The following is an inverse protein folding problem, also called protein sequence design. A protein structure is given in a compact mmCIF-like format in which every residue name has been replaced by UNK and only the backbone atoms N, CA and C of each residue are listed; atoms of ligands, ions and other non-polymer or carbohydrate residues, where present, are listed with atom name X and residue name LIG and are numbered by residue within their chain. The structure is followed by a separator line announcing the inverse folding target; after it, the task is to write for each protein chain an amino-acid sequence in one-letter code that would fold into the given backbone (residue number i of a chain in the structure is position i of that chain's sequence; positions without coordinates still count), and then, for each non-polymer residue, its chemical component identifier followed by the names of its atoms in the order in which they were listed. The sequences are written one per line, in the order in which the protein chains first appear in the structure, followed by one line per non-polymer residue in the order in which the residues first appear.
data_IF_585013566267
#
_entry.id   IF_585013566267
#
_cell.length_a   1.000
_cell.length_b   1.000
_cell.length_c   1.000
_cell.angle_alpha   90.00
_cell.angle_beta   90.00
_cell.angle_gamma   90.00
#
_symmetry.space_group_name_H-M   'P 1'
#
loop_
_entity.id
_entity.type
_entity.pdbx_description
1 polymer ?
#
# COMPACT_ATOMS: atom_id res chain seq x y z
N UNK A 1 26.54 -75.19 -16.25
CA UNK A 1 25.08 -75.15 -16.09
C UNK A 1 24.65 -73.88 -16.52
N UNK A 2 23.39 -73.06 -17.58
CA UNK A 2 22.99 -73.67 -18.29
C UNK A 2 23.17 -73.24 -19.67
N UNK A 3 23.82 -74.25 -20.99
CA UNK A 3 23.57 -73.30 -22.24
C UNK A 3 22.21 -73.68 -22.84
N UNK A 4 21.19 -72.65 -23.70
CA UNK A 4 20.27 -72.69 -24.12
C UNK A 4 20.28 -72.12 -25.49
N UNK A 5 20.15 -72.61 -26.80
CA UNK A 5 19.69 -71.90 -27.79
C UNK A 5 18.86 -71.72 -28.44
N UNK A 6 18.34 -71.16 -28.42
CA UNK A 6 16.82 -70.56 -29.41
C UNK A 6 16.69 -70.00 -30.41
N UNK A 7 16.81 -70.88 -31.79
CA UNK A 7 15.88 -70.39 -32.85
C UNK A 7 16.22 -69.52 -33.88
N UNK A 8 17.54 -69.44 -34.56
CA UNK A 8 17.32 -68.63 -35.85
C UNK A 8 16.15 -69.13 -36.72
N UNK A 9 15.21 -68.49 -36.69
CA UNK A 9 14.45 -68.64 -37.44
C UNK A 9 15.36 -67.62 -38.99
N UNK A 10 15.48 -68.55 -39.92
CA UNK A 10 16.22 -67.88 -41.29
C UNK A 10 15.11 -68.06 -42.28
N UNK A 11 14.47 -66.74 -42.50
CA UNK A 11 13.41 -66.63 -42.97
C UNK A 11 14.24 -66.65 -44.89
N UNK A 12 14.13 -67.84 -44.92
CA UNK A 12 14.42 -67.88 -47.01
C UNK A 12 13.62 -67.12 -47.44
N UNK A 13 14.14 -65.61 -47.99
CA UNK A 13 13.45 -64.70 -48.85
C UNK A 13 13.84 -65.30 -50.27
N UNK A 14 12.57 -65.76 -51.02
CA UNK A 14 12.75 -66.62 -52.35
C UNK A 14 12.78 -65.46 -53.15
N UNK A 15 14.05 -64.74 -53.28
CA UNK A 15 14.16 -64.07 -55.08
C UNK A 15 13.96 -65.07 -56.29
N UNK A 16 12.47 -64.98 -56.82
CA UNK A 16 12.65 -65.19 -58.03
C UNK A 16 13.21 -64.10 -58.86
N UNK A 17 14.05 -64.35 -59.55
CA UNK A 17 14.26 -63.68 -60.63
C UNK A 17 13.64 -63.42 -61.73
N UNK A 18 12.59 -62.40 -61.87
CA UNK A 18 12.37 -62.36 -63.27
C UNK A 18 12.72 -61.68 -64.00
N UNK A 19 12.87 -61.71 -65.73
CA UNK A 19 13.60 -61.34 -66.69
C UNK A 19 13.42 -60.05 -66.85
N UNK A 20 14.25 -59.32 -67.44
CA UNK A 20 14.78 -58.02 -67.28
C UNK A 20 14.17 -57.28 -68.75
N UNK A 21 12.73 -56.79 -68.50
CA UNK A 21 11.83 -56.73 -69.15
C UNK A 21 11.13 -55.41 -68.97
N UNK A 22 11.32 -54.09 -68.78
CA UNK A 22 10.23 -52.90 -69.15
C UNK A 22 9.59 -52.43 -67.54
N UNK A 23 10.19 -52.48 -66.30
CA UNK A 23 9.39 -52.14 -65.52
C UNK A 23 10.46 -51.79 -64.12
N UNK A 24 11.42 -50.78 -64.43
CA UNK A 24 12.16 -50.96 -63.69
C UNK A 24 12.34 -48.90 -63.12
N UNK A 25 10.94 -48.49 -63.72
CA UNK A 25 10.37 -47.29 -63.04
C UNK A 25 10.30 -47.02 -61.25
N UNK A 26 8.93 -48.22 -61.22
CA UNK A 26 8.41 -48.26 -59.71
C UNK A 26 9.83 -48.19 -59.03
N UNK A 27 10.69 -48.96 -59.38
CA UNK A 27 11.45 -49.25 -58.49
C UNK A 27 12.40 -48.00 -58.09
N UNK A 28 13.00 -47.12 -59.41
CA UNK A 28 14.11 -45.81 -59.45
C UNK A 28 13.28 -44.87 -58.24
N UNK A 29 11.78 -45.14 -58.36
CA UNK A 29 10.53 -43.88 -57.88
C UNK A 29 10.45 -44.26 -56.40
N UNK A 30 11.01 -45.50 -55.93
CA UNK A 30 10.99 -45.84 -54.55
C UNK A 30 12.43 -45.50 -54.09
N UNK A 31 13.55 -45.65 -54.57
CA UNK A 31 14.81 -45.21 -53.96
C UNK A 31 14.93 -43.81 -53.90
N UNK A 32 14.33 -43.24 -54.71
CA UNK A 32 14.77 -41.69 -55.09
C UNK A 32 13.24 -41.13 -53.87
N UNK A 33 12.33 -41.90 -53.51
CA UNK A 33 11.52 -41.27 -52.88
C UNK A 33 11.86 -41.32 -51.20
N UNK A 34 12.57 -42.41 -50.70
CA UNK A 34 13.37 -42.98 -49.76
C UNK A 34 14.74 -42.22 -49.58
N UNK A 35 15.55 -41.61 -50.29
CA UNK A 35 16.22 -40.44 -50.41
C UNK A 35 15.87 -39.03 -50.38
N UNK A 36 15.01 -38.86 -50.77
CA UNK A 36 14.44 -37.37 -50.46
C UNK A 36 13.67 -37.25 -49.30
N UNK A 37 13.17 -38.32 -48.83
CA UNK A 37 12.67 -38.53 -46.86
C UNK A 37 14.06 -38.35 -46.13
N UNK A 38 15.10 -38.78 -46.54
CA UNK A 38 16.14 -38.71 -45.85
C UNK A 38 17.19 -37.67 -45.81
N UNK A 39 16.97 -36.85 -47.02
CA UNK A 39 17.47 -35.94 -46.94
C UNK A 39 16.83 -34.31 -46.03
N UNK A 40 15.17 -34.59 -46.59
CA UNK A 40 14.71 -33.48 -46.10
C UNK A 40 15.05 -33.88 -44.29
N UNK A 41 14.65 -35.28 -43.93
CA UNK A 41 15.51 -35.33 -42.37
C UNK A 41 16.26 -34.51 -41.79
N UNK A 42 17.51 -34.77 -42.62
CA UNK A 42 18.50 -34.37 -42.28
C UNK A 42 18.51 -32.89 -42.26
N UNK A 43 17.94 -32.33 -43.44
CA UNK A 43 17.66 -30.35 -43.12
C UNK A 43 16.95 -29.99 -42.21
N UNK A 44 15.33 -30.95 -41.95
CA UNK A 44 15.15 -30.59 -40.67
C UNK A 44 15.28 -31.07 -39.15
N UNK A 45 16.54 -31.72 -39.28
CA UNK A 45 17.64 -31.43 -37.81
C UNK A 45 18.29 -31.03 -37.62
N UNK A 46 19.22 -30.23 -38.73
CA UNK A 46 20.34 -29.41 -38.81
C UNK A 46 19.48 -27.88 -38.62
N UNK A 47 18.12 -27.38 -39.22
CA UNK A 47 17.94 -26.59 -38.47
C UNK A 47 16.90 -26.18 -37.61
N UNK A 48 16.58 -27.38 -36.94
CA UNK A 48 16.46 -27.46 -35.26
C UNK A 48 17.68 -27.07 -34.51
N UNK A 49 18.63 -27.97 -34.82
CA UNK A 49 19.63 -27.96 -34.39
C UNK A 49 20.47 -26.40 -33.98
N UNK A 50 20.73 -25.89 -35.32
CA UNK A 50 20.50 -24.29 -35.82
C UNK A 50 19.97 -23.11 -34.83
N UNK A 51 18.64 -23.27 -34.70
CA UNK A 51 17.56 -22.91 -33.63
C UNK A 51 17.35 -22.68 -32.11
N UNK A 52 18.19 -23.92 -31.92
CA UNK A 52 18.51 -24.12 -30.30
C UNK A 52 19.38 -23.70 -29.76
N UNK A 53 20.75 -23.27 -30.87
CA UNK A 53 22.33 -22.73 -30.90
C UNK A 53 22.06 -21.19 -30.69
N UNK A 54 20.89 -20.98 -31.79
CA UNK A 54 20.21 -19.72 -31.81
C UNK A 54 19.88 -18.89 -30.34
N UNK A 55 19.10 -20.15 -29.60
CA UNK A 55 18.50 -19.89 -28.16
C UNK A 55 19.16 -20.31 -27.09
N UNK A 56 20.13 -20.69 -27.68
CA UNK A 56 21.36 -20.21 -25.94
C UNK A 56 21.23 -19.04 -25.34
N UNK A 57 21.16 -18.60 -24.15
CA UNK A 57 21.18 -17.18 -24.02
C UNK A 57 22.56 -16.98 -23.54
N UNK A 58 22.99 -15.99 -24.39
CA UNK A 58 24.37 -15.25 -24.56
C UNK A 58 24.75 -15.20 -22.52
N UNK A 59 26.47 -15.39 -22.69
CA UNK A 59 26.42 -15.53 -21.60
C UNK A 59 26.28 -14.28 -20.77
N UNK A 60 26.36 -13.11 -21.63
CA UNK A 60 26.09 -11.52 -21.45
C UNK A 60 24.72 -11.33 -20.57
N UNK A 61 23.68 -11.97 -21.48
CA UNK A 61 22.33 -11.82 -20.82
C UNK A 61 22.25 -12.64 -19.75
N UNK A 62 23.15 -13.71 -19.45
CA UNK A 62 23.00 -14.38 -17.83
C UNK A 62 23.64 -13.78 -16.53
N UNK A 63 25.05 -12.76 -17.22
CA UNK A 63 25.31 -11.26 -16.64
C UNK A 63 24.01 -10.18 -16.25
N UNK A 64 23.65 -10.12 -17.19
CA UNK A 64 22.67 -9.14 -17.41
C UNK A 64 21.48 -9.29 -16.00
N UNK A 65 20.89 -10.55 -16.67
CA UNK A 65 19.85 -10.69 -15.65
C UNK A 65 20.83 -11.30 -14.20
N UNK A 66 21.53 -11.53 -14.00
CA UNK A 66 22.08 -11.13 -12.08
C UNK A 66 22.58 -9.82 -11.94
N UNK A 67 22.48 -9.03 -12.68
CA UNK A 67 22.36 -8.10 -12.62
C UNK A 67 21.52 -6.92 -12.27
N UNK A 68 20.56 -7.60 -12.67
CA UNK A 68 19.12 -6.89 -12.47
C UNK A 68 18.33 -7.55 -11.52
N UNK A 69 18.72 -9.07 -11.27
CA UNK A 69 18.28 -9.61 -9.95
C UNK A 69 19.32 -8.48 -8.71
N UNK A 70 20.30 -8.02 -8.69
CA UNK A 70 21.19 -7.89 -7.90
C UNK A 70 20.83 -6.38 -7.55
N UNK A 71 19.96 -5.38 -8.99
CA UNK A 71 19.83 -4.28 -8.29
C UNK A 71 18.35 -4.27 -7.61
N UNK A 72 17.25 -5.20 -7.93
CA UNK A 72 15.89 -5.56 -7.10
C UNK A 72 16.39 -5.53 -6.01
N UNK A 73 17.42 -6.28 -5.54
CA UNK A 73 17.47 -6.68 -4.12
C UNK A 73 17.93 -5.47 -3.49
N UNK A 74 18.31 -4.60 -3.99
CA UNK A 74 19.16 -3.39 -3.47
C UNK A 74 18.34 -2.31 -3.13
N UNK A 75 17.51 -2.13 -4.24
CA UNK A 75 16.29 -1.40 -4.03
C UNK A 75 15.07 -1.96 -2.57
N UNK A 76 14.95 -3.24 -2.97
CA UNK A 76 13.97 -3.44 -1.41
C UNK A 76 14.99 -3.63 -0.36
N UNK A 77 16.37 -3.65 0.12
CA UNK A 77 17.54 -3.36 0.94
C UNK A 77 16.86 -1.97 1.24
N UNK A 78 17.14 -1.14 0.76
CA UNK A 78 16.60 0.54 0.80
C UNK A 78 15.57 0.67 1.31
N UNK A 79 14.26 0.23 0.97
CA UNK A 79 13.01 0.58 1.03
C UNK A 79 12.55 -0.26 2.58
N UNK A 80 13.33 -0.75 3.10
CA UNK A 80 13.43 -1.83 4.33
C UNK A 80 14.26 -1.22 5.39
N UNK A 81 15.55 -0.51 5.38
CA UNK A 81 15.99 0.54 5.29
C UNK A 81 15.20 1.98 6.13
N UNK A 82 14.22 2.65 4.96
CA UNK A 82 13.74 3.67 5.08
C UNK A 82 12.54 3.31 5.99
N UNK A 83 11.83 2.32 5.76
CA UNK A 83 10.83 1.39 7.15
C UNK A 83 11.19 1.60 8.25
N UNK A 84 12.40 0.76 8.69
CA UNK A 84 12.86 1.13 9.93
C UNK A 84 13.19 2.63 10.55
N UNK A 85 13.90 3.64 9.55
CA UNK A 85 14.00 4.93 9.85
C UNK A 85 12.43 5.35 10.29
N UNK A 86 11.53 5.40 9.36
CA UNK A 86 10.03 5.97 9.64
C UNK A 86 9.61 5.34 11.15
N UNK A 87 9.69 4.01 11.32
CA UNK A 87 9.04 3.29 12.21
C UNK A 87 10.05 4.73 13.42
N UNK A 88 11.05 4.17 13.28
CA UNK A 88 12.07 4.48 14.50
C UNK A 88 11.49 5.91 15.00
N UNK A 89 11.56 7.02 13.77
CA UNK A 89 11.22 8.26 13.80
C UNK A 89 9.66 8.03 14.87
N UNK A 90 8.58 7.51 14.41
CA UNK A 90 7.11 7.15 14.58
C UNK A 90 7.28 7.49 16.33
N UNK A 91 7.91 5.99 16.64
CA UNK A 91 8.16 6.06 18.14
C UNK A 91 8.95 7.01 18.76
N UNK A 92 9.99 7.69 18.25
CA UNK A 92 10.16 8.37 19.17
C UNK A 92 9.08 9.88 19.57
N UNK A 93 8.68 10.47 18.62
CA UNK A 93 7.37 11.43 18.29
C UNK A 93 6.52 10.82 19.72
N UNK A 94 5.84 9.42 19.95
CA UNK A 94 4.85 9.30 20.39
C UNK A 94 5.62 9.20 21.82
N UNK A 95 6.82 8.80 22.19
CA UNK A 95 7.23 9.03 23.54
C UNK A 95 7.09 10.35 23.55
N UNK A 96 7.70 11.14 22.59
CA UNK A 96 8.08 12.99 23.18
C UNK A 96 6.80 13.46 23.57
N UNK A 97 5.26 12.70 22.92
CA UNK A 97 4.07 13.27 23.18
C UNK A 97 3.29 12.93 24.51
N UNK A 98 3.75 11.53 24.45
CA UNK A 98 3.70 10.74 26.02
C UNK A 98 4.01 11.97 26.80
N UNK A 99 5.10 11.81 27.23
CA UNK A 99 6.06 12.73 28.24
C UNK A 99 5.22 14.37 28.39
N UNK A 100 4.79 14.79 27.22
CA UNK A 100 4.19 16.16 27.39
C UNK A 100 2.90 15.82 27.71
N UNK A 101 2.22 14.78 27.72
CA UNK A 101 0.34 14.26 28.15
C UNK A 101 0.42 14.45 29.60
N UNK A 102 1.83 13.14 30.10
CA UNK A 102 2.12 13.01 31.48
C UNK A 102 2.36 14.21 31.81
N UNK A 103 3.59 15.21 31.67
CA UNK A 103 3.57 16.51 32.26
C UNK A 103 2.42 17.79 32.39
N UNK A 104 1.70 17.73 31.26
CA UNK A 104 0.12 18.48 31.22
C UNK A 104 -0.46 18.07 32.63
N UNK A 105 -0.94 16.37 32.71
CA UNK A 105 -1.64 15.65 33.71
C UNK A 105 -1.02 16.47 34.96
N UNK A 106 0.61 15.96 35.20
CA UNK A 106 0.85 16.51 36.38
C UNK A 106 0.80 18.10 36.62
N UNK A 107 0.38 19.04 36.15
CA UNK A 107 0.18 20.42 35.91
C UNK A 107 -1.10 20.28 36.31
N UNK A 108 -2.13 19.73 35.52
CA UNK A 108 -3.76 19.85 35.69
C UNK A 108 -4.00 19.47 37.29
N UNK A 109 -3.17 18.66 37.88
CA UNK A 109 -3.05 17.69 39.30
C UNK A 109 -2.69 18.92 40.24
N UNK A 110 -1.74 19.51 39.88
CA UNK A 110 -0.98 20.52 40.81
C UNK A 110 -2.17 21.88 41.08
N UNK A 111 -2.80 21.98 40.22
CA UNK A 111 -3.65 23.46 40.20
C UNK A 111 -5.28 23.02 41.12
N UNK A 112 -5.49 21.41 40.57
CA UNK A 112 -6.29 20.80 41.22
C UNK A 112 -6.44 21.26 42.46
N UNK A 113 -5.20 20.56 43.04
CA UNK A 113 -4.92 20.50 44.73
C UNK A 113 -4.54 21.95 45.18
N UNK A 114 -3.98 23.33 44.32
CA UNK A 114 -4.20 24.64 44.47
C UNK A 114 -5.49 24.95 45.12
N UNK A 115 -6.44 24.61 44.18
CA UNK A 115 -7.87 25.06 44.44
C UNK A 115 -8.65 24.13 45.23
N UNK A 116 -8.19 23.26 45.54
CA UNK A 116 -8.76 22.37 46.75
C UNK A 116 -8.77 22.95 48.44
N UNK A 117 -7.35 23.61 48.55
CA UNK A 117 -6.38 24.04 49.24
C UNK A 117 -7.20 25.78 49.68
N UNK A 118 -7.43 26.24 48.87
CA UNK A 118 -8.00 27.65 48.60
C UNK A 118 -9.41 27.30 48.81
N UNK A 119 -10.06 27.07 48.11
CA UNK A 119 -11.46 26.40 48.76
C UNK A 119 -11.52 25.98 50.42
N UNK A 120 -10.97 25.31 50.44
CA UNK A 120 -10.47 24.66 51.94
C UNK A 120 -10.44 25.50 53.25
N UNK A 121 -9.44 26.46 52.78
CA UNK A 121 -9.75 27.90 53.56
C UNK A 121 -10.12 28.66 53.79
N UNK A 122 -11.28 28.57 52.70
CA UNK A 122 -12.20 29.62 53.09
C UNK A 122 -13.49 29.16 53.97
N UNK A 123 -13.81 28.19 54.14
CA UNK A 123 -14.62 26.83 55.10
C UNK A 123 -14.42 27.21 56.10
N UNK A 124 -12.81 26.79 56.39
CA UNK A 124 -12.20 27.37 57.99
C UNK A 124 -12.82 28.82 58.30
N UNK A 125 -12.34 29.58 57.69
CA UNK A 125 -12.02 31.04 57.64
C UNK A 125 -13.50 31.44 58.50
N UNK A 126 -14.62 30.39 58.22
CA UNK A 126 -15.87 30.68 58.38
C UNK A 126 -15.94 31.01 60.03
N UNK A 127 -16.14 32.52 60.25
CA UNK A 127 -16.77 33.50 61.10
C UNK A 127 -17.59 32.88 62.54
N UNK A 128 -17.06 33.01 63.63
CA UNK A 128 -18.01 32.02 64.40
C UNK A 128 -19.57 32.40 64.62
N UNK A 129 -20.38 31.14 64.09
CA UNK A 129 -21.79 31.69 64.11
C UNK A 129 -22.04 33.11 64.96
N UNK A 130 -22.57 33.81 64.38
CA UNK A 130 -23.20 34.68 65.07
C UNK A 130 -25.14 34.21 64.32
N UNK A 131 -25.12 33.57 65.23
CA UNK A 131 -26.87 33.33 65.42
C UNK A 131 -27.44 33.86 64.89
N UNK A 132 -28.27 33.64 63.82
CA UNK A 132 -28.87 34.99 63.63
C UNK A 132 -30.58 33.94 63.67
N UNK A 133 -31.55 34.77 64.60
CA UNK A 133 -32.72 34.23 64.62
C UNK A 133 -33.56 33.83 63.69
N UNK A 134 -33.73 32.58 63.89
CA UNK A 134 -35.14 32.13 63.16
C UNK A 134 -36.54 33.18 63.52
N UNK A 135 -36.64 33.86 62.56
CA UNK A 135 -37.89 34.08 62.51
C UNK A 135 -38.09 35.48 61.47
N UNK A 136 -38.33 34.80 60.09
CA UNK A 136 -38.77 35.86 58.97
C UNK A 136 -39.06 35.21 57.60
N UNK A 137 -40.01 34.53 57.01
CA UNK A 137 -41.06 34.68 55.79
C UNK A 137 -40.23 34.35 54.71
N UNK A 138 -40.83 32.89 54.55
CA UNK A 138 -40.67 32.10 52.73
C UNK A 138 -41.01 33.37 52.24
N UNK A 139 -40.05 33.51 51.50
CA UNK A 139 -40.34 33.98 50.00
C UNK A 139 -40.90 33.24 48.92
N UNK A 140 -42.28 33.75 48.79
CA UNK A 140 -42.84 32.46 47.30
C UNK A 140 -42.42 32.37 46.52
N UNK A 141 -42.11 31.30 45.88
CA UNK A 141 -41.86 31.07 44.89
C UNK A 141 -42.45 32.04 43.40
N UNK A 142 -41.54 33.06 42.88
CA UNK A 142 -41.97 33.98 42.13
C UNK A 142 -41.94 33.10 40.52
N UNK A 143 -42.50 33.01 40.04
CA UNK A 143 -43.42 32.05 38.43
C UNK A 143 -42.70 33.38 37.58
N UNK A 144 -41.45 33.35 37.58
CA UNK A 144 -40.51 33.75 36.87
C UNK A 144 -39.64 33.62 36.02
N UNK A 145 -41.31 33.17 34.60
CA UNK A 145 -40.04 32.53 33.46
C UNK A 145 -39.77 30.91 33.26
N UNK A 146 -39.72 30.05 32.69
CA UNK A 146 -38.87 29.21 32.41
C UNK A 146 -37.64 29.43 31.70
N UNK A 147 -36.38 29.32 33.17
CA UNK A 147 -35.10 28.99 32.23
C UNK A 147 -35.06 29.00 31.02
N UNK A 148 -34.36 29.60 30.57
CA UNK A 148 -34.37 29.37 29.13
C UNK A 148 -33.62 28.14 28.65
N UNK A 149 -34.35 27.40 28.22
CA UNK A 149 -33.88 25.85 27.58
C UNK A 149 -32.64 25.96 27.37
N UNK A 150 -31.90 24.98 27.70
CA UNK A 150 -30.56 24.69 27.18
C UNK A 150 -30.40 24.85 25.68
N UNK A 151 -30.58 25.94 24.50
CA UNK A 151 -30.61 25.66 23.43
C UNK A 151 -29.59 25.02 22.78
N UNK A 152 -29.72 23.57 22.58
CA UNK A 152 -28.16 22.79 21.95
C UNK A 152 -27.57 23.29 21.81
N UNK A 153 -26.31 23.25 22.69
CA UNK A 153 -24.95 23.59 21.93
C UNK A 153 -24.48 23.19 21.27
N UNK A 154 -25.11 22.41 19.82
CA UNK A 154 -24.98 22.37 18.47
C UNK A 154 -24.44 23.33 17.68
N UNK A 155 -24.55 24.65 18.11
CA UNK A 155 -24.36 25.71 16.92
C UNK A 155 -23.21 26.70 17.96
N UNK A 156 -22.88 26.64 19.51
CA UNK A 156 -21.60 27.15 19.56
C UNK A 156 -20.52 27.04 18.66
N UNK A 157 -20.69 25.87 18.43
CA UNK A 157 -19.48 25.64 17.17
C UNK A 157 -19.28 25.88 16.01
N UNK A 158 -20.32 26.64 15.66
CA UNK A 158 -20.31 27.22 14.07
C UNK A 158 -19.71 28.55 14.04
N UNK A 159 -19.98 29.14 14.94
CA UNK A 159 -19.22 30.77 15.53
C UNK A 159 -17.65 31.16 15.70
N UNK A 160 -17.01 30.04 16.44
CA UNK A 160 -15.76 29.92 16.22
C UNK A 160 -14.86 29.58 15.30
N UNK A 161 -15.48 29.15 14.01
CA UNK A 161 -15.08 28.72 12.61
C UNK A 161 -14.22 30.11 11.76
N UNK A 162 -14.41 31.12 12.30
CA UNK A 162 -14.22 32.57 11.98
C UNK A 162 -12.66 32.76 12.31
N UNK A 163 -12.55 32.33 13.29
CA UNK A 163 -10.92 32.00 13.89
C UNK A 163 -10.27 31.22 12.70
N UNK A 164 -9.38 32.37 11.74
CA UNK A 164 -8.69 32.45 10.98
C UNK A 164 -8.57 30.87 9.91
N UNK A 165 -9.09 30.92 9.02
CA UNK A 165 -8.59 29.93 7.97
C UNK A 165 -7.54 29.36 7.90
N UNK A 166 -7.16 28.15 8.30
CA UNK A 166 -5.50 28.17 8.24
C UNK A 166 -4.65 28.54 6.86
N UNK A 167 -3.79 29.04 7.21
CA UNK A 167 -2.35 29.33 5.99
C UNK A 167 -2.79 28.45 4.78
N UNK A 168 -2.78 27.26 4.80
CA UNK A 168 -2.59 26.13 4.03
C UNK A 168 -4.20 26.05 2.90
N UNK A 169 -5.28 26.59 3.47
CA UNK A 169 -7.08 26.44 2.76
C UNK A 169 -6.94 27.64 1.81
N UNK A 170 -6.25 28.83 2.33
CA UNK A 170 -6.32 30.12 1.44
C UNK A 170 -6.10 29.71 0.48
N UNK A 171 -4.28 29.02 0.36
CA UNK A 171 -3.48 28.55 -0.43
C UNK A 171 -3.85 27.67 -2.01
N UNK A 172 -4.45 26.65 -1.24
CA UNK A 172 -5.43 25.84 -1.77
C UNK A 172 -6.72 26.22 -2.70
N UNK A 173 -7.46 27.21 -2.25
CA UNK A 173 -8.16 27.90 -2.84
C UNK A 173 -8.19 29.24 -3.89
N UNK A 174 -6.38 29.66 -3.77
CA UNK A 174 -6.02 30.70 -4.25
C UNK A 174 -5.70 29.66 -5.68
N UNK A 175 -4.80 28.88 -5.79
CA UNK A 175 -4.74 27.78 -6.87
C UNK A 175 -5.60 27.14 -7.54
N UNK A 176 -6.82 26.85 -6.38
CA UNK A 176 -7.88 26.42 -7.62
C UNK A 176 -8.71 27.58 -8.07
N UNK A 177 -8.63 28.91 -8.15
CA UNK A 177 -9.18 30.50 -8.15
C UNK A 177 -8.77 30.56 -9.64
N UNK A 178 -6.92 30.03 -9.63
CA UNK A 178 -6.52 29.93 -11.02
C UNK A 178 -6.77 28.87 -11.88
N UNK A 179 -7.51 28.22 -11.44
CA UNK A 179 -7.77 26.97 -12.46
C UNK A 179 -6.76 25.75 -12.57
N UNK A 180 -5.95 25.46 -11.33
CA UNK A 180 -5.29 24.21 -11.06
C UNK A 180 -6.09 22.78 -10.34
N UNK A 181 -5.78 21.82 -11.08
CA UNK A 181 -6.61 20.69 -9.99
C UNK A 181 -5.90 19.86 -9.28
N UNK A 182 -6.68 19.37 -8.35
CA UNK A 182 -6.58 18.76 -6.87
C UNK A 182 -5.23 18.06 -6.97
N UNK A 183 -4.42 17.45 -7.88
CA UNK A 183 -2.90 17.00 -8.28
C UNK A 183 -1.97 18.09 -8.23
N UNK A 184 -2.57 19.08 -9.06
CA UNK A 184 -1.46 20.08 -9.55
C UNK A 184 -1.27 20.93 -8.29
N UNK A 185 -2.48 21.40 -7.31
CA UNK A 185 -2.14 21.80 -5.94
C UNK A 185 -1.70 21.36 -5.05
N UNK A 186 -1.69 19.77 -5.27
CA UNK A 186 -1.04 19.05 -4.47
C UNK A 186 0.27 18.89 -4.20
N UNK A 187 0.64 18.48 -5.24
CA UNK A 187 2.27 19.08 -6.00
C UNK A 187 3.04 20.54 -6.12
N UNK A 188 2.34 21.70 -6.14
CA UNK A 188 2.64 22.83 -5.84
C UNK A 188 2.56 23.06 -4.45
N UNK A 189 1.93 22.70 -3.73
CA UNK A 189 1.82 22.80 -2.55
C UNK A 189 3.07 21.57 -1.44
N UNK A 190 3.42 20.73 -1.74
CA UNK A 190 4.18 19.68 -1.44
C UNK A 190 2.99 18.96 -0.43
N UNK A 191 1.77 18.58 -0.30
CA UNK A 191 0.83 17.99 0.24
C UNK A 191 -0.19 17.03 -0.28
N UNK A 192 -0.77 16.11 0.56
CA UNK A 192 -1.73 15.20 -0.04
C UNK A 192 -2.85 15.11 -0.67
N UNK A 193 -2.87 14.31 -1.55
CA UNK A 193 -3.83 14.87 -2.81
C UNK A 193 -5.10 14.89 -1.86
N UNK A 194 -5.58 13.95 -1.42
CA UNK A 194 -6.60 13.51 -0.43
C UNK A 194 -7.15 14.65 0.41
N UNK A 195 -5.92 15.52 1.09
CA UNK A 195 -6.21 16.53 1.99
C UNK A 195 -6.84 17.55 1.36
N UNK A 196 -6.09 18.46 0.00
CA UNK A 196 -6.56 19.20 -1.06
C UNK A 196 -7.85 18.55 -1.62
N UNK A 197 -8.24 17.24 -1.72
CA UNK A 197 -10.16 17.40 -2.12
C UNK A 197 -10.81 17.27 -1.50
N UNK A 198 -10.25 16.81 -0.05
CA UNK A 198 -11.16 16.84 1.19
C UNK A 198 -11.21 18.66 1.55
N UNK A 199 -10.34 19.29 1.34
CA UNK A 199 -10.69 20.76 1.63
C UNK A 199 -11.76 21.75 0.23
N UNK A 200 -11.60 21.35 -0.74
CA UNK A 200 -12.31 21.69 -2.22
C UNK A 200 -13.52 21.48 -2.17
N UNK A 201 -13.92 20.11 -1.34
CA UNK A 201 -15.26 19.37 -1.28
C UNK A 201 -16.17 19.92 -0.13
N UNK A 202 -15.29 20.82 1.24
CA UNK A 202 -15.81 21.34 2.21
C UNK A 202 -16.43 22.91 1.53
N UNK A 203 -15.72 23.51 0.42
CA UNK A 203 -15.97 24.83 -0.11
C UNK A 203 -17.26 24.44 -1.09
N UNK A 204 -17.76 23.12 -1.46
CA UNK A 204 -18.71 23.04 -2.22
C UNK A 204 -19.84 22.75 -1.89
N UNK A 205 -19.78 22.05 -1.03
CA UNK A 205 -21.08 21.75 0.21
C UNK A 205 -21.60 22.90 0.84
N UNK A 206 -21.22 24.71 0.82
CA UNK A 206 -21.60 25.84 1.32
C UNK A 206 -22.83 26.18 0.51
#
# INVERSE_FOLDING_TARGET
MVTGPAAQCVLTISTATSAPGGNHLPQVLMVVGVLMIGFLMVISVRSKIARRNAARPSPEEHIAKLKAAAREREDHETIRADLHATAQSLASQITLKAKYLEQLIADADDRIARLRDARNGIFDAAPPSLSHPADAEAPQPEEGSPPPEPEPNEYRFARDRDEGLDPLTLSVYELADNGHDALGIAQALDEQIGKVELILALRGTG
#
